data_IF_493605913822
#
_entry.id   IF_493605913822
#
_cell.length_a   1.000
_cell.length_b   1.000
_cell.length_c   1.000
_cell.angle_alpha   90.00
_cell.angle_beta   90.00
_cell.angle_gamma   90.00
#
_symmetry.space_group_name_H-M   'P 1'
#
loop_
_entity.id
_entity.type
_entity.pdbx_description
1 polymer ?
#
# COMPACT_ATOMS: atom_id res chain seq x y z
N UNK A 1 -46.35 44.83 13.94
CA UNK A 1 -45.10 44.96 14.17
C UNK A 1 -45.14 43.43 14.42
N UNK A 2 -45.52 42.66 15.01
CA UNK A 2 -44.83 41.24 16.20
C UNK A 2 -45.01 40.26 14.39
N UNK A 3 -46.03 40.13 13.50
CA UNK A 3 -45.43 39.33 12.73
C UNK A 3 -44.59 39.34 11.94
N UNK A 4 -44.06 40.30 11.54
CA UNK A 4 -42.62 41.07 10.91
C UNK A 4 -41.58 40.36 11.15
N UNK A 5 -41.26 40.13 12.86
CA UNK A 5 -40.31 39.94 13.66
C UNK A 5 -39.98 38.17 13.43
N UNK A 6 -41.18 38.00 13.48
CA UNK A 6 -41.69 36.03 13.47
C UNK A 6 -40.94 35.78 12.20
N UNK A 7 -41.45 36.38 11.20
CA UNK A 7 -41.19 35.71 9.82
C UNK A 7 -39.67 35.84 9.59
N UNK A 8 -39.13 37.70 9.71
CA UNK A 8 -37.46 37.82 9.70
C UNK A 8 -36.73 36.33 10.37
N UNK A 9 -37.13 36.22 11.77
CA UNK A 9 -36.35 35.21 12.76
C UNK A 9 -36.77 33.69 12.05
N UNK A 10 -37.65 33.54 11.51
CA UNK A 10 -37.73 32.05 11.03
C UNK A 10 -36.86 32.18 9.62
N UNK A 11 -37.12 33.12 8.99
CA UNK A 11 -35.67 33.19 7.59
C UNK A 11 -34.16 33.31 7.95
N UNK A 12 -34.11 33.53 9.26
CA UNK A 12 -32.79 33.91 9.41
C UNK A 12 -32.43 32.61 9.62
N UNK A 13 -33.38 32.06 10.83
CA UNK A 13 -33.13 30.79 11.62
C UNK A 13 -32.85 29.26 10.26
N UNK A 14 -33.62 29.65 9.06
CA UNK A 14 -33.92 28.75 7.92
C UNK A 14 -32.27 29.09 7.12
N UNK A 15 -31.76 30.31 7.12
CA UNK A 15 -30.66 30.13 6.26
C UNK A 15 -29.47 29.92 7.04
N UNK A 16 -29.94 30.04 8.48
CA UNK A 16 -28.48 29.36 9.39
C UNK A 16 -28.16 28.29 9.86
N UNK A 17 -29.45 27.02 9.24
CA UNK A 17 -29.78 25.51 9.06
C UNK A 17 -28.88 25.71 7.76
N UNK A 18 -29.11 25.93 6.78
CA UNK A 18 -28.74 25.99 5.59
C UNK A 18 -26.76 26.11 5.83
N UNK A 19 -26.72 27.36 6.14
CA UNK A 19 -25.22 27.01 5.63
C UNK A 19 -24.66 26.25 6.72
N UNK A 20 -25.30 25.87 8.19
CA UNK A 20 -24.47 25.12 9.00
C UNK A 20 -24.54 22.96 8.23
N UNK A 21 -25.37 22.85 7.25
CA UNK A 21 -25.67 21.70 6.50
C UNK A 21 -24.35 22.04 5.75
N UNK A 22 -24.47 23.30 4.86
CA UNK A 22 -23.11 23.32 3.73
C UNK A 22 -21.53 23.34 4.45
N UNK A 23 -22.04 23.72 5.77
CA UNK A 23 -21.03 23.71 6.95
C UNK A 23 -20.17 22.08 6.37
N UNK A 24 -20.98 21.26 7.55
CA UNK A 24 -20.72 19.77 7.36
C UNK A 24 -20.34 19.14 6.36
N UNK A 25 -20.87 19.03 4.84
CA UNK A 25 -20.80 19.30 3.75
C UNK A 25 -19.26 19.28 3.52
N UNK A 26 -18.83 20.78 3.35
CA UNK A 26 -17.57 20.94 2.90
C UNK A 26 -16.50 20.33 4.02
N UNK A 27 -16.78 20.62 5.39
CA UNK A 27 -15.93 19.74 6.30
C UNK A 27 -15.45 18.55 5.57
N UNK A 28 -16.50 17.76 5.62
CA UNK A 28 -16.50 16.19 5.01
C UNK A 28 -16.08 16.15 4.22
N UNK A 29 -16.17 17.04 3.02
CA UNK A 29 -15.64 16.43 1.56
C UNK A 29 -13.81 17.16 1.77
N UNK A 30 -13.50 18.00 2.80
CA UNK A 30 -12.24 19.00 2.65
C UNK A 30 -11.21 17.32 3.26
N UNK A 31 -12.08 17.06 4.50
CA UNK A 31 -11.59 16.38 5.28
C UNK A 31 -10.76 14.80 4.72
N UNK A 32 -12.39 14.45 3.81
CA UNK A 32 -11.91 13.28 2.89
C UNK A 32 -10.92 13.35 1.57
N UNK A 33 -11.24 14.89 1.18
CA UNK A 33 -9.71 15.06 0.18
C UNK A 33 -8.49 14.64 0.95
N UNK A 34 -8.18 15.57 1.62
CA UNK A 34 -7.05 15.63 2.65
C UNK A 34 -6.54 14.34 2.91
N UNK A 35 -7.30 13.01 3.35
CA UNK A 35 -7.35 11.97 3.82
C UNK A 35 -6.33 10.96 2.50
N UNK A 36 -7.90 11.40 1.32
CA UNK A 36 -6.75 10.83 0.25
C UNK A 36 -5.83 11.41 -0.34
N UNK A 37 -5.60 12.25 -0.40
CA UNK A 37 -4.46 13.30 -0.49
C UNK A 37 -3.08 12.62 0.36
N UNK A 38 -3.50 12.24 1.71
CA UNK A 38 -2.45 12.00 2.63
C UNK A 38 -1.87 10.08 2.17
N UNK A 39 -2.78 9.00 1.93
CA UNK A 39 -2.92 7.70 1.34
C UNK A 39 -1.92 8.20 -0.38
N UNK A 40 -2.10 8.71 -1.24
CA UNK A 40 -1.41 9.19 -2.19
C UNK A 40 -0.50 9.69 -2.22
N UNK A 41 -0.01 10.47 -0.99
CA UNK A 41 0.89 10.94 -1.32
C UNK A 41 2.53 9.61 -0.70
N UNK A 42 1.53 9.05 0.35
CA UNK A 42 2.17 8.02 1.03
C UNK A 42 2.45 6.47 0.76
N UNK A 43 1.44 6.32 -0.81
CA UNK A 43 1.22 4.74 -1.41
C UNK A 43 3.17 5.83 -2.65
N UNK A 44 2.71 6.79 -2.93
CA UNK A 44 3.96 7.21 -4.01
C UNK A 44 5.08 7.47 -3.35
N UNK A 45 4.99 7.23 -2.21
CA UNK A 45 6.56 7.23 -1.14
C UNK A 45 7.32 5.57 -1.23
N UNK A 46 6.19 5.01 -0.91
CA UNK A 46 6.61 3.34 -1.52
C UNK A 46 6.36 2.79 -3.02
N UNK A 47 5.65 3.68 -3.86
CA UNK A 47 6.39 3.18 -5.09
C UNK A 47 7.84 3.26 -5.12
N UNK A 48 7.97 4.74 -4.96
CA UNK A 48 9.45 4.85 -5.29
C UNK A 48 10.12 4.09 -4.90
N UNK A 49 10.19 3.36 -3.50
CA UNK A 49 10.87 2.62 -3.05
C UNK A 49 10.88 1.48 -3.57
N UNK A 50 10.05 0.95 -4.24
CA UNK A 50 10.13 -0.39 -4.82
C UNK A 50 10.74 -0.06 -6.47
N UNK A 51 10.75 0.96 -6.56
CA UNK A 51 11.27 1.29 -8.22
C UNK A 51 12.63 1.54 -7.93
N UNK A 52 13.31 2.52 -6.76
CA UNK A 52 14.52 2.03 -6.36
C UNK A 52 15.28 0.77 -5.81
N UNK A 53 14.70 0.27 -5.42
CA UNK A 53 14.55 -1.58 -5.46
C UNK A 53 14.80 -2.42 -6.51
N UNK A 54 13.71 -1.97 -7.56
CA UNK A 54 13.34 -2.51 -8.86
C UNK A 54 14.96 -2.14 -9.73
N UNK A 55 15.43 -1.30 -9.60
CA UNK A 55 16.55 -0.81 -10.31
C UNK A 55 18.12 -1.22 -10.03
N UNK A 56 17.71 -1.39 -8.51
CA UNK A 56 19.26 -1.67 -7.85
C UNK A 56 19.34 -3.40 -8.03
N UNK A 57 18.19 -4.02 -7.99
CA UNK A 57 18.56 -5.34 -8.75
C UNK A 57 18.76 -5.40 -9.62
N UNK A 58 17.90 -4.79 -10.48
CA UNK A 58 18.50 -4.56 -12.60
C UNK A 58 20.03 -4.36 -12.75
N UNK A 59 20.54 -3.98 -11.51
CA UNK A 59 22.17 -3.25 -12.06
C UNK A 59 23.01 -4.17 -11.51
N UNK A 60 22.40 -4.91 -10.22
CA UNK A 60 23.55 -5.74 -9.50
C UNK A 60 23.63 -6.90 -9.95
N UNK A 61 22.35 -7.77 -10.69
CA UNK A 61 22.16 -8.99 -11.04
C UNK A 61 21.57 -9.66 -9.60
N UNK A 62 20.50 -10.45 -10.00
CA UNK A 62 19.66 -10.91 -9.19
C UNK A 62 20.24 -12.05 -8.70
N UNK A 63 21.31 -12.18 -8.42
CA UNK A 63 22.13 -13.73 -7.77
C UNK A 63 22.61 -13.66 -6.01
N UNK A 64 23.35 -12.60 -5.97
CA UNK A 64 24.36 -12.47 -4.23
C UNK A 64 23.82 -10.96 -3.83
N UNK A 65 23.12 -10.42 -4.85
CA UNK A 65 23.27 -9.15 -3.75
C UNK A 65 22.08 -8.98 -3.42
N UNK A 66 20.59 -9.36 -3.48
CA UNK A 66 19.37 -9.24 -3.56
C UNK A 66 19.04 -9.08 -1.30
N UNK A 67 19.44 -9.92 -1.27
CA UNK A 67 19.57 -10.18 0.10
C UNK A 67 19.48 -8.52 1.33
N UNK A 68 21.16 -8.30 1.01
CA UNK A 68 21.56 -7.00 1.11
C UNK A 68 20.77 -5.82 0.61
N UNK A 69 20.41 -5.77 -0.35
CA UNK A 69 19.02 -4.94 -0.55
C UNK A 69 18.10 -4.90 0.34
N UNK A 70 17.40 -6.10 0.14
CA UNK A 70 16.37 -6.43 0.81
C UNK A 70 16.24 -5.91 2.51
N UNK A 71 17.70 -5.86 3.02
CA UNK A 71 17.53 -5.90 4.55
C UNK A 71 18.19 -3.99 5.24
N UNK A 72 17.93 -3.21 3.88
CA UNK A 72 18.14 -1.69 3.89
C UNK A 72 17.28 -1.34 4.59
N UNK A 73 17.27 -0.14 5.54
CA UNK A 73 16.58 0.21 6.79
C UNK A 73 15.17 1.00 5.95
N UNK A 74 15.71 1.80 5.06
CA UNK A 74 14.57 2.24 4.36
C UNK A 74 13.27 0.98 3.68
N UNK A 75 13.57 -0.16 3.34
CA UNK A 75 12.60 -0.68 3.12
C UNK A 75 12.56 -1.75 4.50
N UNK A 76 13.04 -2.06 5.11
CA UNK A 76 12.51 -2.77 6.57
C UNK A 76 11.83 -1.75 7.83
N UNK A 77 11.76 -0.30 7.41
CA UNK A 77 10.87 0.45 8.23
C UNK A 77 9.52 0.51 7.54
N UNK A 78 9.76 0.74 5.73
CA UNK A 78 8.39 1.01 5.24
C UNK A 78 7.84 -0.24 5.44
N UNK A 79 7.92 -1.56 5.33
CA UNK A 79 7.21 -2.52 5.11
C UNK A 79 7.43 -3.84 5.76
N UNK A 80 6.98 -4.68 5.95
CA UNK A 80 7.05 -5.91 7.06
C UNK A 80 6.12 -6.77 6.21
N UNK A 81 6.55 -8.21 5.37
CA UNK A 81 8.02 -8.45 5.34
C UNK A 81 8.07 -7.82 3.75
N UNK A 82 9.24 -7.93 3.33
CA UNK A 82 10.44 -7.34 2.04
C UNK A 82 10.77 -9.00 1.75
N UNK A 83 10.38 -8.64 0.32
CA UNK A 83 10.77 -10.21 -0.29
C UNK A 83 11.19 -10.25 -1.60
N UNK A 84 11.54 -11.02 -2.19
CA UNK A 84 12.05 -10.84 -3.79
C UNK A 84 11.56 -12.77 -4.27
N UNK A 85 10.64 -12.72 -5.56
CA UNK A 85 10.69 -14.41 -5.83
C UNK A 85 11.49 -14.07 -7.68
N UNK A 86 12.38 -14.77 -7.67
CA UNK A 86 13.03 -15.32 -9.04
C UNK A 86 12.25 -16.00 -9.71
N UNK A 87 12.28 -15.91 -11.04
CA UNK A 87 11.38 -16.73 -12.01
C UNK A 87 12.14 -18.69 -12.14
N UNK A 88 12.70 -18.63 -11.05
CA UNK A 88 13.36 -19.85 -11.29
C UNK A 88 13.11 -20.41 -9.73
N UNK A 89 12.28 -19.33 -9.42
CA UNK A 89 11.34 -20.16 -7.93
C UNK A 89 12.45 -19.83 -6.65
N UNK A 90 13.33 -19.14 -6.87
CA UNK A 90 14.34 -18.84 -5.48
C UNK A 90 13.49 -17.68 -5.08
N UNK A 91 12.98 -17.96 -3.68
CA UNK A 91 12.86 -16.51 -3.13
C UNK A 91 13.64 -16.34 -1.67
N UNK A 92 13.31 -14.84 -1.61
CA UNK A 92 14.82 -13.77 -0.33
C UNK A 92 13.77 -13.41 0.12
N UNK A 93 13.33 -13.22 1.70
CA UNK A 93 12.79 -12.12 1.98
C UNK A 93 13.59 -12.11 3.75
N UNK A 94 13.28 -10.98 3.78
CA UNK A 94 13.90 -10.20 5.01
C UNK A 94 12.49 -9.25 6.08
N UNK A 95 12.06 -10.20 7.39
CA UNK A 95 12.90 -10.54 7.81
C UNK A 95 13.21 -12.34 7.39
N UNK A 96 13.88 -13.03 7.45
CA UNK A 96 14.13 -14.60 7.18
C UNK A 96 13.29 -15.42 7.84
N UNK A 97 12.37 -16.28 7.27
CA UNK A 97 11.74 -17.01 8.23
C UNK A 97 11.38 -18.70 7.43
N UNK A 98 11.07 -19.74 8.35
CA UNK A 98 10.64 -21.10 7.63
C UNK A 98 9.59 -20.84 6.42
N UNK A 99 9.64 -21.12 5.53
CA UNK A 99 8.81 -21.40 4.64
C UNK A 99 7.89 -23.04 4.81
N UNK A 100 6.72 -22.93 4.14
CA UNK A 100 6.17 -24.36 3.86
C UNK A 100 6.77 -24.95 2.78
N UNK A 101 7.17 -26.70 2.80
CA UNK A 101 7.61 -27.39 2.15
C UNK A 101 6.53 -26.90 0.89
N UNK A 102 7.51 -26.95 -0.58
CA UNK A 102 6.93 -26.98 -1.38
C UNK A 102 6.59 -25.36 -1.89
N UNK A 103 7.43 -23.87 -1.16
CA UNK A 103 7.34 -22.64 -1.52
C UNK A 103 7.38 -22.53 -2.78
N UNK A 104 6.43 -21.95 -4.02
CA UNK A 104 6.47 -21.25 -5.17
C UNK A 104 6.16 -19.71 -5.08
N UNK A 105 7.08 -19.07 -5.08
CA UNK A 105 6.62 -17.80 -4.90
C UNK A 105 5.91 -17.23 -6.42
N UNK A 106 6.08 -18.20 -7.38
CA UNK A 106 5.40 -17.91 -9.02
C UNK A 106 3.80 -18.10 -9.38
N UNK A 107 3.43 -19.19 -8.18
CA UNK A 107 1.76 -19.38 -7.92
C UNK A 107 1.34 -18.22 -6.97
N UNK A 108 1.97 -17.42 -6.28
CA UNK A 108 1.11 -16.63 -5.31
C UNK A 108 0.68 -15.33 -6.27
N UNK A 109 -0.39 -14.95 -5.66
CA UNK A 109 -1.20 -14.06 -6.13
C UNK A 109 -0.30 -12.67 -6.45
N UNK A 110 0.78 -12.01 -5.79
CA UNK A 110 1.30 -10.89 -5.45
C UNK A 110 2.44 -11.30 -7.41
N UNK A 111 2.66 -12.27 -7.09
CA UNK A 111 3.57 -12.32 -8.21
C UNK A 111 3.10 -12.57 -9.54
N UNK A 112 1.94 -13.51 -9.52
CA UNK A 112 1.02 -13.36 -10.80
C UNK A 112 0.57 -11.69 -11.12
N UNK A 113 -0.02 -11.26 -10.28
CA UNK A 113 -0.33 -9.66 -10.49
C UNK A 113 0.84 -9.25 -10.95
N UNK A 114 1.80 -8.48 -10.76
CA UNK A 114 2.67 -8.07 -10.72
C UNK A 114 3.16 -8.30 -12.72
N UNK A 115 3.33 -9.64 -12.68
CA UNK A 115 3.77 -10.16 -13.76
C UNK A 115 2.77 -10.05 -15.19
N UNK A 116 1.62 -10.15 -14.81
CA UNK A 116 0.44 -9.56 -15.50
C UNK A 116 0.14 -8.55 -16.07
N UNK A 117 0.79 -7.42 -15.47
CA UNK A 117 0.01 -5.88 -15.09
C UNK A 117 1.18 -5.23 -15.94
N UNK A 118 2.87 -6.26 -15.46
CA UNK A 118 3.49 -5.41 -16.06
C UNK A 118 3.99 -3.81 -15.48
N UNK A 119 3.79 -3.50 -14.20
CA UNK A 119 3.72 -2.25 -13.50
C UNK A 119 3.60 -2.41 -11.89
N UNK A 120 3.92 -1.47 -11.02
CA UNK A 120 3.72 -1.59 -9.83
C UNK A 120 2.10 -2.11 -9.57
N UNK A 121 1.45 -2.59 -8.47
CA UNK A 121 0.26 -3.25 -8.68
C UNK A 121 0.23 -3.52 -6.62
N UNK A 122 -0.83 -2.86 -6.28
CA UNK A 122 -1.66 -3.61 -5.14
C UNK A 122 -2.39 -4.92 -5.77
N UNK A 123 -2.45 -5.66 -4.77
CA UNK A 123 -2.93 -6.87 -5.39
C UNK A 123 -4.11 -6.92 -4.93
N UNK A 124 -5.43 -8.42 -4.66
CA UNK A 124 -6.57 -8.26 -3.96
C UNK A 124 -5.87 -9.18 -2.90
N UNK A 125 -6.58 -8.95 -1.40
CA UNK A 125 -6.46 -9.71 -0.61
C UNK A 125 -6.01 -11.06 -0.70
N UNK A 126 -5.59 -11.63 -0.28
CA UNK A 126 -5.16 -13.04 -0.16
C UNK A 126 -4.77 -13.86 0.84
N UNK A 127 -4.66 -14.73 1.37
CA UNK A 127 -4.13 -15.86 2.25
C UNK A 127 -2.85 -15.54 2.11
N UNK A 128 -1.91 -15.26 2.84
CA UNK A 128 -0.20 -15.22 3.12
C UNK A 128 -0.06 -16.19 3.39
N UNK A 129 0.98 -16.94 2.53
CA UNK A 129 1.88 -18.71 2.57
C UNK A 129 2.75 -18.56 4.11
N UNK A 130 3.07 -17.44 4.86
CA UNK A 130 3.93 -17.50 5.92
C UNK A 130 3.11 -17.56 7.34
N UNK A 131 1.97 -16.43 7.21
CA UNK A 131 1.46 -16.03 8.49
C UNK A 131 0.06 -16.82 8.42
N UNK A 132 -0.96 -17.24 7.50
CA UNK A 132 -1.75 -18.15 6.96
C UNK A 132 -2.93 -16.42 7.90
N UNK A 133 -2.99 -15.48 7.46
CA UNK A 133 -3.80 -14.55 7.65
C UNK A 133 -3.95 -13.91 6.30
N UNK A 134 -5.00 -13.23 6.42
CA UNK A 134 -5.93 -12.15 4.92
C UNK A 134 -4.36 -11.24 5.06
N UNK A 135 -3.79 -10.83 3.81
CA UNK A 135 -2.80 -9.89 2.98
C UNK A 135 -2.96 -8.96 1.99
N UNK A 136 -2.43 -7.63 2.19
CA UNK A 136 -2.50 -7.04 0.89
C UNK A 136 -0.87 -6.61 0.47
N UNK A 137 -0.69 -6.90 -0.96
CA UNK A 137 0.85 -6.55 -0.90
C UNK A 137 1.16 -5.53 -2.11
N UNK A 138 1.59 -5.14 -1.94
CA UNK A 138 2.07 -4.27 -3.36
C UNK A 138 3.73 -4.69 -3.85
N UNK A 139 3.20 -5.08 -5.33
CA UNK A 139 4.13 -5.73 -6.26
C UNK A 139 4.69 -5.09 -7.27
N UNK A 140 5.96 -5.19 -7.54
CA UNK A 140 6.81 -4.65 -8.55
C UNK A 140 7.46 -5.44 -9.52
N UNK A 141 7.46 -5.61 -10.65
CA UNK A 141 8.28 -6.69 -11.58
C UNK A 141 9.25 -6.00 -11.46
N UNK A 142 10.49 -6.82 -11.92
CA UNK A 142 11.71 -5.93 -11.89
C UNK A 142 12.59 -6.97 -13.36
N UNK A 143 12.48 -5.71 -14.46
CA UNK A 143 12.92 -6.39 -15.45
C UNK A 143 14.24 -6.84 -15.95
N UNK A 144 14.94 -7.74 -16.70
CA UNK A 144 16.73 -7.82 -17.09
C UNK A 144 17.18 -8.82 -16.34
N UNK A 145 16.31 -9.83 -15.41
CA UNK A 145 17.02 -10.66 -14.76
C UNK A 145 16.00 -12.25 -15.15
N UNK A 146 16.59 -12.30 -16.49
CA UNK A 146 15.79 -13.14 -17.20
C UNK A 146 14.22 -13.61 -17.91
N UNK A 147 13.27 -12.96 -17.01
CA UNK A 147 12.48 -12.82 -17.50
C UNK A 147 11.27 -12.38 -16.04
N UNK A 148 11.06 -11.16 -15.75
CA UNK A 148 10.53 -10.77 -14.83
C UNK A 148 10.16 -11.42 -13.35
N UNK A 149 11.30 -10.74 -12.36
CA UNK A 149 11.20 -10.69 -10.84
C UNK A 149 10.40 -10.05 -10.22
N UNK A 150 9.68 -10.68 -9.44
CA UNK A 150 8.78 -9.73 -8.36
C UNK A 150 9.14 -9.35 -7.09
N UNK A 151 9.82 -8.46 -7.49
CA UNK A 151 10.46 -7.08 -5.74
C UNK A 151 9.26 -6.73 -5.31
N UNK A 152 8.59 -7.50 -4.22
CA UNK A 152 7.18 -7.08 -2.92
C UNK A 152 7.38 -7.07 -1.62
N UNK A 153 6.83 -6.03 -1.34
CA UNK A 153 6.32 -5.57 0.17
C UNK A 153 5.66 -5.53 0.44
N UNK A 154 5.09 -6.59 1.61
CA UNK A 154 4.21 -6.52 2.86
C UNK A 154 3.50 -5.39 3.45
N UNK A 155 2.72 -5.34 3.13
CA UNK A 155 1.75 -3.99 4.52
C UNK A 155 1.70 -4.79 5.26
N UNK A 156 2.47 -4.74 6.40
CA UNK A 156 1.13 -5.16 8.18
C UNK A 156 0.18 -4.49 7.98
N UNK A 157 -1.04 -5.07 7.90
CA UNK A 157 -2.49 -3.91 8.15
C UNK A 157 -1.94 -3.22 9.47
N UNK A 158 -2.77 -2.36 9.61
CA UNK A 158 -2.63 -0.82 10.87
C UNK A 158 -3.16 -1.96 12.09
N UNK A 159 -1.61 -2.38 12.42
CA UNK A 159 -2.50 -3.09 14.07
C UNK A 159 -2.53 -1.91 14.93
N UNK A 160 -4.25 -1.89 15.26
CA UNK A 160 -4.99 -1.02 15.99
C UNK A 160 -3.93 -1.03 17.13
N UNK A 161 -2.89 0.24 17.09
CA UNK A 161 -2.25 0.70 18.85
C UNK A 161 -3.42 1.55 19.06
N UNK A 162 -4.36 1.33 19.38
CA UNK A 162 -5.36 2.32 20.39
C UNK A 162 -4.93 2.45 21.45
N UNK A 163 -3.52 2.49 22.40
CA UNK A 163 -3.36 2.67 23.26
C UNK A 163 -3.91 3.68 24.20
N UNK A 164 -4.69 2.82 25.11
CA UNK A 164 -5.37 3.41 26.12
C UNK A 164 -4.70 4.18 26.65
#
# INVERSE_FOLDING_TARGET
MIVGIGALAAFSASIAQRTLLQGVESQVRLVGQSAAISIATWLDGRQRLLDGLADAIQSTGADAGVERLLRSKALTDSFSPVYFGRQDGAFIREPSARMPEGYDPRKRGWYESAVAEKRLVLTKPYISASSGKLTLTIARPVAGAGDMAGGVAGWPAPTSTCRG
#
